data_IF_498340295895
#
_entry.id   IF_498340295895
#
_cell.length_a   1.000
_cell.length_b   1.000
_cell.length_c   1.000
_cell.angle_alpha   90.00
_cell.angle_beta   90.00
_cell.angle_gamma   90.00
#
_symmetry.space_group_name_H-M   'P 1'
#
loop_
_entity.id
_entity.type
_entity.pdbx_description
1 polymer ?
#
# COMPACT_ATOMS: atom_id res chain seq x y z
N UNK A 1 -22.67 21.34 60.00
CA UNK A 1 -23.21 21.35 58.15
C UNK A 1 -21.65 22.03 58.06
N UNK A 2 -20.49 21.38 57.34
CA UNK A 2 -19.77 21.70 56.61
C UNK A 2 -19.36 20.22 55.41
N UNK A 3 -19.86 21.16 54.10
CA UNK A 3 -20.21 20.03 53.03
C UNK A 3 -18.77 19.72 52.26
N UNK A 4 -18.98 18.12 52.17
CA UNK A 4 -17.72 18.18 51.30
C UNK A 4 -18.07 18.65 50.04
N UNK A 5 -17.55 19.58 49.23
CA UNK A 5 -17.40 19.98 47.94
C UNK A 5 -16.42 20.92 47.59
N UNK A 6 -14.78 19.96 47.75
CA UNK A 6 -13.72 20.99 47.48
C UNK A 6 -12.56 20.32 46.53
N UNK A 7 -13.51 19.82 45.39
CA UNK A 7 -12.15 18.66 44.47
C UNK A 7 -13.00 18.16 43.65
N UNK A 8 -14.07 18.69 43.31
CA UNK A 8 -14.62 17.87 41.95
C UNK A 8 -14.63 19.00 41.02
N UNK A 9 -13.93 20.05 41.09
CA UNK A 9 -13.77 21.62 39.95
C UNK A 9 -12.47 21.46 39.33
N UNK A 10 -11.68 20.87 39.41
CA UNK A 10 -10.34 20.56 38.89
C UNK A 10 -10.17 19.71 37.69
N UNK A 11 -10.95 18.81 37.47
CA UNK A 11 -10.93 17.87 36.65
C UNK A 11 -11.93 17.93 35.42
N UNK A 12 -12.33 19.32 35.25
CA UNK A 12 -13.08 20.09 34.26
C UNK A 12 -12.54 20.24 33.54
N UNK A 13 -11.25 21.42 33.80
CA UNK A 13 -10.78 22.00 32.62
C UNK A 13 -9.26 21.31 31.93
N UNK A 14 -9.75 19.71 32.06
CA UNK A 14 -8.37 18.98 31.30
C UNK A 14 -9.01 18.39 30.00
N UNK A 15 -9.87 18.17 29.83
CA UNK A 15 -10.18 17.91 28.49
C UNK A 15 -10.66 18.70 27.08
N UNK A 16 -9.95 19.98 27.06
CA UNK A 16 -10.11 20.73 25.53
C UNK A 16 -9.05 20.19 24.77
N UNK A 17 -7.77 19.62 25.43
CA UNK A 17 -7.04 19.17 24.37
C UNK A 17 -6.49 17.96 23.44
N UNK A 18 -8.07 17.83 22.71
CA UNK A 18 -7.93 16.84 21.60
C UNK A 18 -8.99 17.82 20.85
N UNK A 19 -8.68 18.71 19.90
CA UNK A 19 -9.45 18.79 18.99
C UNK A 19 -8.50 18.07 18.01
N UNK A 20 -8.57 17.00 17.62
CA UNK A 20 -8.19 15.90 16.88
C UNK A 20 -8.29 16.69 15.40
N UNK A 21 -7.07 17.08 15.01
CA UNK A 21 -6.78 16.94 13.46
C UNK A 21 -7.01 15.48 12.98
N UNK A 22 -8.23 15.45 12.54
CA UNK A 22 -8.59 14.49 11.75
C UNK A 22 -7.41 14.31 10.75
N UNK A 23 -6.50 12.93 11.20
CA UNK A 23 -5.83 12.68 10.01
C UNK A 23 -6.14 12.80 8.52
N UNK A 24 -4.90 12.88 8.04
CA UNK A 24 -5.13 13.28 6.19
C UNK A 24 -5.43 11.87 5.69
N UNK A 25 -6.78 11.59 4.54
CA UNK A 25 -7.20 10.90 4.01
C UNK A 25 -5.87 9.33 3.92
N UNK A 26 -4.82 9.90 3.23
CA UNK A 26 -3.84 8.78 3.20
C UNK A 26 -2.74 9.92 3.31
N UNK A 27 -1.58 9.36 3.09
CA UNK A 27 -0.14 10.24 2.86
C UNK A 27 -0.48 10.20 1.58
N UNK A 28 -0.23 11.27 1.22
CA UNK A 28 -0.64 11.86 -0.59
C UNK A 28 0.97 11.78 -1.13
N UNK A 29 2.25 12.54 -0.19
CA UNK A 29 3.27 12.52 -0.35
C UNK A 29 4.60 11.33 -0.46
N UNK A 30 3.83 10.15 -0.46
CA UNK A 30 4.43 8.90 -0.55
C UNK A 30 3.66 7.83 -2.26
N UNK A 31 4.86 7.59 -2.51
CA UNK A 31 3.98 6.40 -3.82
C UNK A 31 3.36 5.33 -2.80
N UNK A 32 2.25 4.67 -3.83
CA UNK A 32 1.53 3.55 -3.31
C UNK A 32 2.32 2.97 -3.07
N UNK A 33 3.52 2.19 -3.45
CA UNK A 33 4.64 1.50 -2.90
C UNK A 33 4.82 1.13 -1.32
N UNK A 34 4.96 2.88 -1.24
CA UNK A 34 5.56 3.08 0.64
C UNK A 34 4.45 3.71 1.38
N UNK A 35 2.89 3.65 1.06
CA UNK A 35 1.63 4.26 1.97
C UNK A 35 1.63 3.06 3.22
N UNK A 36 1.32 3.61 4.24
CA UNK A 36 0.87 2.69 4.95
C UNK A 36 -0.75 2.85 5.60
N UNK A 37 -0.88 4.39 5.64
CA UNK A 37 -2.12 4.98 6.38
C UNK A 37 -3.20 5.10 5.59
N UNK A 38 -4.26 4.68 5.32
CA UNK A 38 -5.59 5.44 5.03
C UNK A 38 -6.65 5.65 6.55
N UNK A 39 -7.30 6.87 5.82
CA UNK A 39 -8.26 6.82 6.89
C UNK A 39 -9.61 7.66 6.14
N UNK A 40 -10.66 6.87 7.02
CA UNK A 40 -12.05 7.67 6.16
C UNK A 40 -12.39 7.15 4.99
N UNK A 41 -13.61 7.49 4.38
CA UNK A 41 -13.87 7.15 3.40
C UNK A 41 -13.44 7.14 1.59
N UNK A 42 -12.42 8.82 1.97
CA UNK A 42 -11.41 8.91 1.06
C UNK A 42 -10.12 8.22 0.66
N UNK A 43 -9.80 7.62 2.05
CA UNK A 43 -8.77 6.51 2.19
C UNK A 43 -8.80 5.57 1.66
N UNK A 44 -9.66 4.88 1.99
CA UNK A 44 -10.72 3.09 1.35
C UNK A 44 -10.72 3.25 0.04
N UNK A 45 -11.04 4.90 -0.81
CA UNK A 45 -11.61 4.88 -1.97
C UNK A 45 -10.11 4.66 -2.47
N UNK A 46 -8.67 5.78 -1.76
CA UNK A 46 -7.48 5.33 -2.27
C UNK A 46 -6.61 4.10 -2.19
N UNK A 47 -7.00 3.45 -1.05
CA UNK A 47 -6.20 2.21 -0.44
C UNK A 47 -6.87 1.22 -2.43
N UNK A 48 -7.85 1.09 -2.62
CA UNK A 48 -8.68 0.51 -3.59
C UNK A 48 -7.69 0.47 -4.76
N UNK A 49 -7.68 2.11 -4.98
CA UNK A 49 -7.00 2.06 -6.27
C UNK A 49 -5.00 1.62 -6.05
N UNK A 50 -4.75 2.18 -5.10
CA UNK A 50 -3.34 1.97 -5.09
C UNK A 50 -3.01 0.56 -4.92
N UNK A 51 -4.41 -0.65 -4.38
CA UNK A 51 -4.33 -1.92 -4.44
C UNK A 51 -4.11 -2.12 -6.03
N UNK A 52 -4.99 -1.88 -6.61
CA UNK A 52 -5.32 -2.09 -8.32
C UNK A 52 -4.00 -1.68 -9.04
N UNK A 53 -3.39 -0.63 -8.39
CA UNK A 53 -2.18 -0.18 -9.17
C UNK A 53 -1.39 -1.76 -9.20
N UNK A 54 -0.72 -1.78 -7.56
CA UNK A 54 0.26 -2.51 -6.90
C UNK A 54 0.27 -3.93 -8.09
N UNK A 55 -1.28 -4.56 -8.08
CA UNK A 55 -1.48 -5.56 -8.42
C UNK A 55 -1.09 -5.93 -10.25
N UNK A 56 -1.18 -4.61 -10.96
CA UNK A 56 -0.93 -3.92 -12.32
C UNK A 56 0.71 -3.63 -12.39
N UNK A 57 1.31 -3.35 -11.64
CA UNK A 57 2.56 -3.29 -11.51
C UNK A 57 3.72 -4.68 -11.14
N UNK A 58 2.99 -5.30 -10.28
CA UNK A 58 3.50 -6.74 -9.63
C UNK A 58 3.47 -7.60 -11.18
N UNK A 59 2.15 -7.80 -12.01
CA UNK A 59 2.41 -8.82 -13.20
C UNK A 59 3.07 -7.59 -14.00
N UNK A 60 3.40 -6.42 -14.11
CA UNK A 60 4.22 -5.67 -15.31
C UNK A 60 6.08 -6.69 -14.99
N UNK A 61 5.89 -6.17 -13.57
CA UNK A 61 7.44 -6.61 -13.23
C UNK A 61 7.85 -8.09 -13.39
N UNK A 62 6.86 -8.83 -13.47
CA UNK A 62 7.13 -10.11 -13.39
C UNK A 62 7.28 -10.44 -15.02
N UNK A 63 6.27 -10.07 -15.90
CA UNK A 63 6.33 -9.80 -17.38
C UNK A 63 7.69 -9.72 -17.85
N UNK A 64 8.69 -8.66 -17.41
CA UNK A 64 9.44 -7.98 -17.39
C UNK A 64 10.56 -8.88 -17.05
N UNK A 65 10.62 -9.47 -16.06
CA UNK A 65 11.18 -10.39 -15.63
C UNK A 65 11.53 -12.20 -16.45
N UNK A 66 9.92 -12.31 -16.86
CA UNK A 66 10.08 -13.56 -17.54
C UNK A 66 10.74 -13.15 -19.19
N UNK A 67 10.94 -12.12 -19.53
CA UNK A 67 11.11 -11.51 -20.63
C UNK A 67 13.36 -11.54 -20.77
N UNK A 68 12.97 -11.31 -19.42
CA UNK A 68 14.78 -10.77 -19.12
C UNK A 68 15.53 -12.78 -19.37
N UNK A 69 14.58 -13.79 -18.39
CA UNK A 69 14.54 -14.94 -17.96
C UNK A 69 15.16 -15.84 -19.10
N UNK A 70 14.53 -15.33 -20.71
CA UNK A 70 14.15 -15.86 -21.63
C UNK A 70 15.27 -15.36 -22.62
N UNK A 71 15.67 -14.25 -22.58
CA UNK A 71 16.84 -13.57 -23.01
C UNK A 71 18.28 -14.13 -22.72
N UNK A 72 18.35 -14.65 -21.37
CA UNK A 72 19.35 -14.81 -20.40
C UNK A 72 19.50 -16.54 -21.08
N UNK A 73 18.41 -17.31 -21.13
CA UNK A 73 18.16 -18.57 -21.67
C UNK A 73 18.60 -18.87 -22.93
N UNK A 74 18.13 -18.30 -23.75
CA UNK A 74 18.76 -17.74 -24.87
C UNK A 74 20.08 -17.60 -25.35
N UNK A 75 20.98 -16.79 -24.57
CA UNK A 75 22.20 -16.44 -24.91
C UNK A 75 22.67 -17.52 -24.40
N UNK A 76 22.50 -17.87 -23.16
CA UNK A 76 23.31 -19.89 -22.28
C UNK A 76 22.76 -20.61 -23.52
N UNK A 77 22.06 -20.95 -24.88
CA UNK A 77 21.29 -21.67 -25.34
C UNK A 77 20.39 -22.96 -24.61
N UNK A 78 20.19 -22.54 -23.34
CA UNK A 78 19.49 -23.33 -22.82
C UNK A 78 18.00 -23.71 -23.06
N UNK A 79 17.64 -24.52 -24.08
CA UNK A 79 16.27 -24.23 -24.60
C UNK A 79 15.16 -24.70 -23.33
N UNK A 80 15.72 -25.24 -22.56
CA UNK A 80 14.65 -25.74 -21.12
C UNK A 80 14.25 -24.88 -20.66
N UNK A 81 15.44 -23.72 -20.32
CA UNK A 81 14.83 -23.10 -19.74
C UNK A 81 13.92 -21.59 -20.18
N UNK A 82 14.39 -21.53 -21.46
CA UNK A 82 13.54 -20.76 -22.78
C UNK A 82 12.40 -20.93 -22.77
N UNK A 83 11.73 -22.35 -22.25
CA UNK A 83 10.36 -22.81 -22.52
C UNK A 83 9.82 -22.56 -21.30
N UNK A 84 10.26 -22.68 -20.26
CA UNK A 84 9.96 -22.04 -18.66
C UNK A 84 9.70 -20.72 -19.05
N UNK A 85 10.28 -19.94 -19.39
CA UNK A 85 10.13 -18.50 -19.32
C UNK A 85 9.30 -17.80 -19.78
N UNK A 86 8.99 -18.97 -21.55
CA UNK A 86 7.84 -18.08 -22.37
C UNK A 86 6.40 -18.63 -21.80
N UNK A 87 6.28 -19.77 -21.03
CA UNK A 87 5.52 -19.89 -20.55
C UNK A 87 4.98 -18.54 -19.04
N UNK A 88 6.17 -18.03 -18.64
CA UNK A 88 5.73 -17.17 -17.52
C UNK A 88 5.41 -15.66 -18.39
N UNK A 89 6.05 -15.65 -19.73
CA UNK A 89 5.92 -14.43 -20.65
C UNK A 89 4.26 -14.34 -20.77
N UNK A 90 3.30 -15.94 -21.19
CA UNK A 90 2.27 -15.89 -21.69
C UNK A 90 1.25 -15.72 -20.48
N UNK A 91 1.93 -16.07 -19.34
CA UNK A 91 0.96 -16.09 -18.24
C UNK A 91 0.96 -14.84 -17.42
N UNK A 92 1.99 -13.76 -17.90
CA UNK A 92 2.04 -12.56 -17.44
C UNK A 92 2.53 -11.10 -17.86
N UNK A 93 2.32 -11.74 -19.22
CA UNK A 93 2.22 -10.49 -20.13
C UNK A 93 1.03 -10.24 -20.71
N UNK A 94 0.04 -9.52 -19.98
CA UNK A 94 -0.95 -8.88 -20.91
C UNK A 94 -0.93 -7.77 -22.18
N UNK A 95 -1.63 -8.18 -23.31
CA UNK A 95 -1.03 -7.48 -24.42
C UNK A 95 -1.79 -5.99 -24.26
#
# INVERSE_FOLDING_TARGET
MLKQIGIASLLSLAVVACKATTPPPYEADKAPEDRENYNGAKGLVQQQKDQSYLIDKAQKDSCEKAKLDWAEAQSGQNAAAMGVAQKQIEQYCKE
#
